data_IF_161385537063
#
_entry.id   IF_161385537063
#
_cell.length_a   1.000
_cell.length_b   1.000
_cell.length_c   1.000
_cell.angle_alpha   90.00
_cell.angle_beta   90.00
_cell.angle_gamma   90.00
#
_symmetry.space_group_name_H-M   'P 1'
#
loop_
_entity.id
_entity.type
_entity.pdbx_description
1 polymer ?
#
# COMPACT_ATOMS: atom_id res chain seq x y z
N UNK A 1 2.64 -30.37 -28.62
CA UNK A 1 2.74 -29.63 -28.00
C UNK A 1 1.51 -28.78 -27.24
N UNK A 2 1.87 -28.86 -26.31
CA UNK A 2 0.80 -28.44 -25.54
C UNK A 2 0.74 -26.80 -24.19
N UNK A 3 -0.60 -26.57 -24.34
CA UNK A 3 -0.76 -25.06 -24.23
C UNK A 3 0.20 -24.51 -23.07
N UNK A 4 0.81 -23.14 -23.44
CA UNK A 4 1.72 -22.40 -21.79
C UNK A 4 0.50 -21.94 -21.21
N UNK A 5 0.06 -22.50 -20.29
CA UNK A 5 -1.00 -21.78 -19.46
C UNK A 5 0.17 -20.36 -18.93
N UNK A 6 -0.57 -19.95 -19.72
CA UNK A 6 0.32 -18.17 -18.99
C UNK A 6 -1.06 -17.39 -18.33
N UNK A 7 -0.60 -17.47 -16.38
CA UNK A 7 -1.32 -16.66 -15.93
C UNK A 7 -1.74 -14.84 -16.59
N UNK A 8 -2.66 -14.21 -16.79
CA UNK A 8 -3.10 -13.16 -17.64
C UNK A 8 -3.56 -12.25 -16.26
N UNK A 9 -3.51 -10.80 -17.14
CA UNK A 9 -4.29 -10.25 -15.90
C UNK A 9 -5.77 -10.37 -15.39
N UNK A 10 -6.24 -11.04 -16.80
CA UNK A 10 -7.68 -11.50 -16.85
C UNK A 10 -8.10 -12.37 -15.61
N UNK A 11 -7.00 -13.72 -15.10
CA UNK A 11 -6.90 -14.74 -14.46
C UNK A 11 -6.39 -14.14 -12.82
N UNK A 12 -5.57 -12.96 -12.77
CA UNK A 12 -5.26 -12.47 -11.45
C UNK A 12 -6.74 -11.55 -11.39
N UNK A 13 -7.58 -10.61 -12.11
CA UNK A 13 -8.33 -9.88 -11.48
C UNK A 13 -9.31 -11.02 -11.14
N UNK A 14 -9.93 -11.73 -11.84
CA UNK A 14 -10.98 -13.08 -11.77
C UNK A 14 -10.78 -13.97 -10.35
N UNK A 15 -9.31 -13.87 -9.74
CA UNK A 15 -9.05 -14.40 -8.31
C UNK A 15 -9.53 -13.61 -7.25
N UNK A 16 -8.46 -11.87 -7.83
CA UNK A 16 -8.72 -11.22 -6.61
C UNK A 16 -10.37 -10.70 -6.31
N UNK A 17 -11.19 -10.50 -7.56
CA UNK A 17 -12.95 -10.41 -7.23
C UNK A 17 -13.34 -11.33 -6.42
N UNK A 18 -12.79 -12.68 -6.27
CA UNK A 18 -13.27 -13.63 -4.88
C UNK A 18 -13.78 -12.34 -3.64
N UNK A 19 -14.45 -13.25 -3.29
CA UNK A 19 -15.12 -12.67 -1.94
C UNK A 19 -14.50 -12.23 -0.48
N UNK A 20 -13.20 -13.59 -0.89
CA UNK A 20 -12.53 -13.60 0.32
C UNK A 20 -11.25 -12.52 0.08
N UNK A 21 -10.90 -11.55 -1.28
CA UNK A 21 -10.23 -11.02 -1.34
C UNK A 21 -10.52 -9.65 -1.08
N UNK A 22 -11.51 -9.18 -2.08
CA UNK A 22 -12.45 -7.81 -1.53
C UNK A 22 -13.11 -7.47 -0.50
N UNK A 23 -13.79 -8.62 0.38
CA UNK A 23 -14.34 -8.65 1.64
C UNK A 23 -13.20 -7.79 2.58
N UNK A 24 -12.50 -7.73 2.67
CA UNK A 24 -11.46 -6.56 4.08
C UNK A 24 -11.75 -5.29 3.47
N UNK A 25 -11.33 -5.35 1.63
CA UNK A 25 -11.65 -3.50 1.01
C UNK A 25 -12.94 -2.87 1.52
N UNK A 26 -13.77 -4.16 1.60
CA UNK A 26 -15.64 -3.11 2.03
C UNK A 26 -15.42 -2.71 3.30
N UNK A 27 -14.61 -3.16 4.52
CA UNK A 27 -14.33 -2.44 5.74
C UNK A 27 -14.03 -1.08 5.67
N UNK A 28 -13.28 -0.66 4.70
CA UNK A 28 -12.51 0.86 4.38
C UNK A 28 -13.76 2.02 4.75
N UNK A 29 -14.82 1.87 4.26
CA UNK A 29 -16.11 2.64 4.46
C UNK A 29 -16.14 2.90 5.77
N UNK A 30 -16.82 2.05 6.37
CA UNK A 30 -17.16 1.75 7.83
C UNK A 30 -15.87 2.03 8.66
N UNK A 31 -14.77 1.84 8.50
CA UNK A 31 -14.03 2.05 9.36
C UNK A 31 -13.22 3.71 9.67
N UNK A 32 -13.54 4.21 8.01
CA UNK A 32 -13.07 5.46 7.90
C UNK A 32 -14.26 6.53 8.63
N UNK A 33 -15.70 5.95 8.50
CA UNK A 33 -16.85 6.80 9.29
C UNK A 33 -16.47 6.46 11.02
N UNK A 34 -15.91 5.29 11.32
CA UNK A 34 -15.84 5.28 12.81
C UNK A 34 -14.67 6.29 12.89
N UNK A 35 -13.51 6.09 12.53
CA UNK A 35 -12.53 6.98 12.25
C UNK A 35 -12.58 8.73 12.30
N UNK A 36 -13.51 9.00 11.76
CA UNK A 36 -13.64 10.64 11.35
C UNK A 36 -15.06 11.14 12.48
N UNK A 37 -15.35 9.87 13.15
CA UNK A 37 -16.70 9.84 14.17
C UNK A 37 -15.95 9.74 15.27
N UNK A 38 -14.78 8.98 15.73
CA UNK A 38 -13.95 8.76 17.05
C UNK A 38 -13.16 10.52 16.94
N UNK A 39 -13.14 10.92 15.98
CA UNK A 39 -11.66 12.70 15.58
C UNK A 39 -13.19 13.48 16.54
N UNK A 40 -14.14 13.59 15.78
CA UNK A 40 -14.82 14.26 15.86
C UNK A 40 -15.33 13.96 17.60
N UNK A 41 -15.65 13.32 18.09
CA UNK A 41 -15.76 12.94 19.57
C UNK A 41 -14.75 13.46 20.39
N UNK A 42 -13.26 13.09 20.38
CA UNK A 42 -12.35 13.80 20.83
C UNK A 42 -12.17 15.08 20.81
N UNK A 43 -12.39 15.67 19.80
CA UNK A 43 -12.33 17.16 19.26
C UNK A 43 -13.36 18.04 20.37
N UNK A 44 -14.43 17.37 19.93
CA UNK A 44 -15.76 17.86 20.98
C UNK A 44 -15.33 17.65 22.52
N UNK A 45 -14.82 17.17 22.67
CA UNK A 45 -14.33 16.90 24.45
C UNK A 45 -13.07 17.68 24.77
N UNK A 46 -12.71 18.35 23.76
CA UNK A 46 -11.29 18.98 23.87
C UNK A 46 -10.22 17.99 23.88
N UNK A 47 -10.08 17.14 23.57
CA UNK A 47 -8.51 16.05 23.71
C UNK A 47 -7.90 16.13 22.56
N UNK A 48 -8.74 16.97 21.44
CA UNK A 48 -7.71 17.47 20.29
C UNK A 48 -8.09 18.32 19.94
N UNK A 49 -7.18 19.54 19.19
CA UNK A 49 -7.30 20.43 18.94
C UNK A 49 -8.90 20.95 17.64
N UNK A 50 -9.34 22.08 17.58
CA UNK A 50 -10.86 22.05 16.77
C UNK A 50 -9.92 22.37 15.15
N UNK A 51 -10.25 21.13 14.68
CA UNK A 51 -9.61 21.06 13.01
C UNK A 51 -10.73 21.57 12.12
N UNK A 52 -10.48 22.20 11.55
CA UNK A 52 -11.26 22.99 10.10
C UNK A 52 -12.24 22.21 9.59
N UNK A 53 -12.86 22.28 8.67
CA UNK A 53 -13.32 21.67 7.33
C UNK A 53 -12.35 21.07 6.39
N UNK A 54 -11.76 21.85 6.41
CA UNK A 54 -10.57 21.42 5.29
C UNK A 54 -9.66 20.57 6.06
N UNK A 55 -8.79 21.19 7.11
CA UNK A 55 -8.24 19.59 7.86
C UNK A 55 -8.86 18.73 7.93
N UNK A 56 -10.01 18.20 8.24
CA UNK A 56 -10.76 16.45 8.22
C UNK A 56 -10.83 16.08 6.78
N UNK A 57 -10.91 17.08 5.86
CA UNK A 57 -11.05 16.44 4.76
C UNK A 57 -9.96 15.66 4.22
N UNK A 58 -8.56 16.61 4.18
CA UNK A 58 -7.45 16.25 4.27
C UNK A 58 -7.08 15.15 5.24
N UNK A 59 -7.21 14.90 6.27
CA UNK A 59 -7.28 14.22 7.62
C UNK A 59 -7.87 12.71 7.21
N UNK A 60 -9.13 12.82 6.42
CA UNK A 60 -10.07 11.93 5.72
C UNK A 60 -9.48 11.04 4.83
N UNK A 61 -8.67 11.85 4.20
CA UNK A 61 -8.03 11.01 2.81
C UNK A 61 -6.67 10.59 3.34
N UNK A 62 -6.07 11.45 4.19
CA UNK A 62 -5.13 10.16 4.45
C UNK A 62 -4.97 9.13 5.78
N UNK A 63 -6.11 9.19 6.41
CA UNK A 63 -6.58 7.83 7.29
C UNK A 63 -7.06 6.99 6.08
N UNK A 64 -7.63 7.07 5.04
CA UNK A 64 -8.51 5.89 3.95
C UNK A 64 -7.07 5.68 3.26
N UNK A 65 -6.27 6.51 2.98
CA UNK A 65 -5.18 6.10 1.89
C UNK A 65 -4.52 5.00 2.38
N UNK A 66 -4.17 5.70 4.34
CA UNK A 66 -3.48 4.53 5.24
C UNK A 66 -3.99 3.64 5.66
N UNK A 67 -5.52 3.36 5.86
CA UNK A 67 -5.69 1.87 5.84
C UNK A 67 -5.91 1.16 4.74
N UNK A 68 -5.90 1.98 3.33
CA UNK A 68 -5.61 1.05 2.48
C UNK A 68 -4.34 0.69 2.62
N UNK A 69 -3.58 1.28 2.40
CA UNK A 69 -1.82 0.80 2.45
C UNK A 69 -1.76 -0.08 2.90
N UNK A 70 -1.95 -0.39 4.42
CA UNK A 70 -2.20 -1.28 5.50
C UNK A 70 -2.98 -2.67 4.90
N UNK A 71 -4.46 -2.47 4.28
CA UNK A 71 -5.17 -4.18 3.75
C UNK A 71 -4.17 -4.16 2.06
N UNK A 72 -3.87 -3.47 1.21
CA UNK A 72 -3.14 -3.70 0.18
C UNK A 72 -1.92 -4.21 0.06
N UNK A 73 -1.32 -4.00 0.87
CA UNK A 73 0.07 -4.45 1.31
C UNK A 73 0.18 -5.92 2.22
N UNK A 74 -0.78 -5.98 2.98
CA UNK A 74 -1.15 -7.69 3.46
C UNK A 74 -1.53 -8.74 2.30
N UNK A 75 -2.41 -7.67 1.87
CA UNK A 75 -3.81 -8.45 0.66
C UNK A 75 -2.39 -9.02 -0.57
N UNK A 76 -1.52 -7.83 -0.77
CA UNK A 76 -0.60 -8.35 -1.66
C UNK A 76 0.49 -9.41 -1.76
N UNK A 77 1.18 -9.30 0.04
CA UNK A 77 1.51 -10.64 0.47
C UNK A 77 1.03 -11.51 0.13
N UNK A 78 0.09 -12.25 0.40
CA UNK A 78 -0.60 -13.40 1.02
C UNK A 78 -0.84 -13.82 -0.78
N UNK A 79 -1.65 -12.34 -2.29
CA UNK A 79 -1.73 -13.24 -3.11
C UNK A 79 -0.75 -13.37 -3.88
N UNK A 80 0.29 -12.28 -4.19
CA UNK A 80 1.80 -12.91 -4.58
C UNK A 80 1.99 -14.22 -4.17
N UNK A 81 2.06 -14.13 -2.84
CA UNK A 81 2.76 -15.40 -2.71
C UNK A 81 2.10 -17.16 -2.53
N UNK A 82 0.84 -16.80 -2.99
CA UNK A 82 -0.38 -17.47 -3.38
C UNK A 82 0.17 -18.11 -5.19
N UNK A 83 0.42 -17.00 -5.54
CA UNK A 83 0.44 -17.01 -7.03
C UNK A 83 1.77 -17.92 -7.30
N UNK A 84 2.79 -17.08 -6.67
CA UNK A 84 4.13 -17.52 -7.13
C UNK A 84 4.70 -19.25 -6.41
N UNK A 85 3.82 -19.61 -5.48
CA UNK A 85 4.10 -20.42 -4.73
C UNK A 85 5.11 -20.63 -3.86
N UNK A 86 5.21 -19.08 -3.41
CA UNK A 86 6.43 -18.74 -2.85
C UNK A 86 6.84 -19.54 -0.86
N UNK A 87 7.05 -20.63 -1.32
CA UNK A 87 7.58 -21.34 -0.36
C UNK A 87 9.37 -21.38 -0.42
N UNK A 88 9.78 -20.27 -0.83
CA UNK A 88 11.11 -19.68 -1.37
C UNK A 88 11.96 -19.51 -0.88
N UNK A 89 12.58 -20.37 0.43
CA UNK A 89 13.55 -20.91 0.91
C UNK A 89 14.20 -22.05 1.65
N UNK A 90 13.27 -22.92 1.39
CA UNK A 90 13.46 -24.14 2.30
C UNK A 90 14.18 -25.35 1.56
N UNK A 91 14.60 -24.64 -0.15
CA UNK A 91 15.97 -25.78 -0.25
C UNK A 91 16.36 -25.09 -1.97
N UNK A 92 15.60 -24.68 -2.54
CA UNK A 92 15.85 -24.24 -3.69
C UNK A 92 15.63 -22.89 -4.34
N UNK A 93 16.78 -21.99 -5.08
CA UNK A 93 16.61 -20.83 -5.51
C UNK A 93 15.33 -20.82 -6.82
N UNK A 94 14.76 -22.22 -7.03
CA UNK A 94 14.04 -22.43 -8.09
C UNK A 94 12.50 -22.31 -7.93
N UNK A 95 12.07 -21.07 -8.45
CA UNK A 95 10.29 -20.69 -8.61
C UNK A 95 9.56 -22.11 -8.51
N UNK A 96 8.49 -22.91 -7.98
CA UNK A 96 8.17 -24.17 -8.25
C UNK A 96 6.95 -24.03 -8.90
N UNK A 97 6.45 -22.91 -9.72
CA UNK A 97 5.73 -22.58 -10.57
C UNK A 97 6.17 -23.30 -12.28
N UNK A 98 5.38 -24.22 -12.46
CA UNK A 98 5.50 -24.89 -14.40
C UNK A 98 4.63 -24.26 -14.84
N UNK A 99 4.50 -22.15 -14.62
CA UNK A 99 3.82 -21.88 -15.30
C UNK A 99 4.24 -20.36 -15.60
N UNK A 100 5.47 -20.54 -16.70
CA UNK A 100 6.21 -19.07 -16.05
C UNK A 100 5.48 -17.67 -17.39
N UNK A 101 4.71 -17.37 -16.59
CA UNK A 101 3.54 -16.12 -16.89
C UNK A 101 3.94 -14.69 -16.52
N UNK A 102 3.91 -13.64 -16.57
CA UNK A 102 4.84 -12.52 -16.37
C UNK A 102 4.18 -12.04 -14.97
N UNK A 103 5.60 -11.48 -14.57
CA UNK A 103 5.11 -10.56 -13.08
C UNK A 103 4.39 -9.02 -13.59
N UNK A 104 4.11 -8.97 -14.28
CA UNK A 104 3.48 -7.51 -14.69
C UNK A 104 2.29 -7.94 -14.39
N UNK A 105 1.54 -9.01 -15.07
CA UNK A 105 0.08 -9.10 -15.10
C UNK A 105 -0.27 -9.59 -13.95
N UNK A 106 -0.03 -9.97 -12.92
CA UNK A 106 -0.36 -10.35 -11.68
C UNK A 106 -0.62 -8.66 -10.69
N UNK A 107 1.23 -8.43 -10.57
CA UNK A 107 1.16 -6.82 -10.42
C UNK A 107 0.29 -6.01 -11.00
N UNK A 108 0.14 -5.38 -11.95
CA UNK A 108 -0.71 -4.60 -12.95
C UNK A 108 -2.54 -4.86 -12.30
N UNK A 109 -2.56 -5.93 -12.12
CA UNK A 109 -4.41 -6.51 -11.91
C UNK A 109 -4.51 -6.63 -9.86
N UNK A 110 -3.39 -6.60 -9.16
CA UNK A 110 -3.83 -5.80 -8.01
C UNK A 110 -3.71 -4.13 -7.76
N UNK A 111 -2.54 -3.22 -8.32
CA UNK A 111 -2.63 -2.51 -8.72
C UNK A 111 -4.04 -1.43 -9.20
N UNK A 112 -4.35 -2.18 -10.25
CA UNK A 112 -5.99 -1.69 -10.79
C UNK A 112 -6.98 -2.05 -10.23
N UNK A 113 -6.85 -2.66 -9.04
CA UNK A 113 -7.94 -3.05 -8.15
C UNK A 113 -7.71 -1.96 -6.68
N UNK A 114 -6.84 -1.83 -6.41
CA UNK A 114 -6.36 -1.35 -5.14
C UNK A 114 -6.57 0.26 -5.75
N UNK A 115 -6.06 0.69 -6.74
CA UNK A 115 -6.48 1.99 -7.65
C UNK A 115 -7.93 2.64 -7.67
N UNK A 116 -8.47 1.34 -8.38
CA UNK A 116 -10.16 1.25 -7.94
C UNK A 116 -10.64 1.74 -6.34
N UNK A 117 -10.13 1.28 -5.52
CA UNK A 117 -10.70 1.11 -4.16
C UNK A 117 -10.42 2.53 -3.65
N UNK A 118 -9.04 3.21 -4.07
CA UNK A 118 -8.42 4.29 -3.29
C UNK A 118 -9.43 5.01 -4.49
N UNK A 119 -9.86 5.40 -5.56
CA UNK A 119 -10.08 6.82 -6.13
C UNK A 119 -11.62 6.13 -5.44
N UNK A 120 -12.41 5.35 -5.39
CA UNK A 120 -13.88 5.20 -4.75
C UNK A 120 -13.84 5.93 -3.38
N UNK A 121 -13.02 5.52 -2.55
CA UNK A 121 -12.16 6.10 -0.81
C UNK A 121 -12.32 7.70 -1.00
N UNK A 122 -11.62 8.10 -1.66
CA UNK A 122 -11.38 9.27 -2.04
C UNK A 122 -12.51 10.06 -2.62
N UNK A 123 -13.08 9.46 -3.24
CA UNK A 123 -14.38 10.22 -4.12
C UNK A 123 -15.54 10.31 -3.35
N UNK A 124 -15.60 9.19 -2.62
CA UNK A 124 -16.57 9.12 -0.87
C UNK A 124 -15.96 10.34 -0.11
N UNK A 125 -14.97 10.53 0.35
CA UNK A 125 -14.53 11.20 1.03
C UNK A 125 -14.71 12.75 0.52
N UNK A 126 -14.51 12.88 -0.38
CA UNK A 126 -15.19 13.99 -1.34
C UNK A 126 -16.14 14.48 -1.20
N UNK A 127 -17.17 13.66 -1.72
CA UNK A 127 -18.59 13.77 -1.43
C UNK A 127 -19.11 14.11 -0.43
N UNK A 128 -19.00 13.56 0.78
CA UNK A 128 -19.18 13.95 2.28
C UNK A 128 -18.80 15.16 2.32
N UNK A 129 -17.47 15.54 2.25
CA UNK A 129 -16.46 16.45 3.18
C UNK A 129 -16.45 17.30 1.77
N UNK A 130 -17.24 18.22 1.32
CA UNK A 130 -16.55 18.39 0.08
C UNK A 130 -16.03 19.76 -0.54
N UNK A 131 -15.54 20.62 0.63
CA UNK A 131 -14.18 21.50 1.24
C UNK A 131 -13.16 20.75 1.75
N UNK A 132 -11.73 20.89 0.69
CA UNK A 132 -10.75 20.37 0.53
C UNK A 132 -9.70 21.78 0.40
N UNK A 133 -10.34 23.39 0.24
CA UNK A 133 -9.95 24.50 0.66
C UNK A 133 -8.98 25.00 0.05
N UNK A 134 -8.14 25.42 0.86
CA UNK A 134 -6.88 25.97 0.02
C UNK A 134 -5.80 24.77 -0.47
N UNK A 135 -6.11 23.64 -0.24
CA UNK A 135 -4.82 22.88 -0.56
C UNK A 135 -4.87 22.01 -1.99
N UNK A 136 -3.74 21.87 -2.33
CA UNK A 136 -4.42 21.72 -4.10
C UNK A 136 -4.86 20.28 -4.11
N UNK A 137 -6.10 20.23 -4.24
CA UNK A 137 -6.83 18.32 -4.47
C UNK A 137 -5.75 17.27 -5.06
N UNK A 138 -5.35 17.98 -5.99
CA UNK A 138 -4.18 16.95 -7.02
C UNK A 138 -3.30 16.77 -6.51
N UNK A 139 -2.68 17.48 -5.37
CA UNK A 139 -1.26 17.04 -4.35
C UNK A 139 -1.72 16.08 -3.56
N UNK A 140 -2.75 16.44 -2.68
CA UNK A 140 -3.14 15.83 -2.02
C UNK A 140 -3.16 14.35 -2.32
N UNK A 141 -4.16 13.92 -3.43
CA UNK A 141 -4.59 12.68 -4.19
C UNK A 141 -3.46 11.83 -4.07
N UNK A 142 -2.33 12.48 -5.03
CA UNK A 142 -1.35 12.23 -5.66
C UNK A 142 -0.35 11.51 -4.22
N UNK A 143 0.41 13.20 -3.20
CA UNK A 143 0.60 12.53 -2.35
C UNK A 143 -0.23 11.11 -1.27
N UNK A 144 -1.37 10.98 -1.14
CA UNK A 144 -1.96 10.25 -0.46
C UNK A 144 -1.88 8.71 -0.69
N UNK A 145 -1.82 8.48 -2.82
CA UNK A 145 -1.71 7.15 -3.27
C UNK A 145 -0.21 6.98 -3.45
N UNK A 146 0.30 7.37 -2.80
CA UNK A 146 1.96 6.68 -3.23
C UNK A 146 2.76 5.94 -1.89
N UNK A 147 1.86 6.07 -0.98
CA UNK A 147 1.72 4.65 -0.15
C UNK A 147 1.45 3.87 -0.38
N UNK A 148 0.09 3.24 -0.92
CA UNK A 148 -0.48 2.37 -1.80
C UNK A 148 0.18 1.78 -3.03
N UNK A 149 1.07 2.73 -3.09
CA UNK A 149 1.58 1.66 -4.91
C UNK A 149 2.98 1.26 -4.00
N UNK A 150 3.13 1.85 -2.69
CA UNK A 150 4.70 1.01 -1.78
C UNK A 150 3.97 0.33 -1.91
N UNK A 151 3.25 -0.03 -0.88
CA UNK A 151 2.16 -1.24 -0.46
C UNK A 151 2.38 -2.02 -1.33
N UNK A 152 1.77 -2.47 -2.60
CA UNK A 152 1.59 -3.44 -3.20
C UNK A 152 3.10 -3.75 -4.24
N UNK A 153 3.99 -2.66 -4.00
CA UNK A 153 5.46 -3.10 -4.79
C UNK A 153 5.73 -3.79 -3.72
N UNK A 154 5.70 -3.66 -2.33
CA UNK A 154 6.29 -3.92 -0.91
C UNK A 154 5.61 -5.50 -1.14
N UNK A 155 4.75 -5.80 -1.21
CA UNK A 155 3.79 -7.17 -1.28
C UNK A 155 4.01 -7.75 -1.98
N UNK A 156 4.36 -7.79 -3.49
CA UNK A 156 4.97 -8.32 -4.28
C UNK A 156 6.79 -8.76 -4.01
N UNK A 157 7.34 -8.50 -3.55
CA UNK A 157 8.74 -8.28 -3.10
C UNK A 157 8.20 -9.41 -1.84
N UNK A 158 7.90 -8.73 -1.06
CA UNK A 158 7.63 -9.73 0.00
C UNK A 158 6.88 -11.15 0.32
N UNK A 159 5.83 -10.83 -0.65
CA UNK A 159 5.20 -12.58 -1.72
C UNK A 159 6.32 -13.55 -2.59
N UNK A 160 7.23 -12.65 -2.96
CA UNK A 160 8.58 -13.61 -3.43
C UNK A 160 9.22 -14.50 -2.44
N UNK A 161 9.51 -13.63 -1.85
CA UNK A 161 11.01 -13.69 -0.41
C UNK A 161 10.08 -14.95 0.76
N UNK A 162 8.99 -14.52 1.20
CA UNK A 162 7.88 -15.12 2.57
C UNK A 162 6.83 -16.00 2.11
N UNK A 163 6.72 -16.93 2.86
CA UNK A 163 5.07 -17.20 2.99
C UNK A 163 4.31 -15.94 3.29
N UNK A 164 2.76 -15.83 2.42
CA UNK A 164 2.32 -14.86 2.51
C UNK A 164 1.75 -14.21 3.99
N UNK A 165 1.41 -15.24 4.85
CA UNK A 165 1.48 -15.01 6.50
C UNK A 165 2.72 -13.89 7.33
N UNK A 166 4.20 -14.84 6.74
CA UNK A 166 5.10 -13.92 7.29
C UNK A 166 5.24 -12.84 6.56
N UNK A 167 5.58 -12.91 4.94
CA UNK A 167 5.34 -11.35 4.49
C UNK A 167 4.53 -10.71 4.81
N UNK A 168 3.07 -11.00 5.56
CA UNK A 168 1.69 -10.02 5.71
C UNK A 168 2.42 -9.43 7.38
N UNK A 169 2.93 -10.15 7.82
CA UNK A 169 3.62 -9.83 9.64
C UNK A 169 5.12 -8.85 9.13
N UNK A 170 5.53 -9.06 8.40
CA UNK A 170 6.62 -8.37 8.10
C UNK A 170 6.52 -6.98 7.61
N UNK A 171 5.28 -6.74 6.43
CA UNK A 171 4.82 -5.75 5.84
C UNK A 171 4.23 -4.68 6.91
N UNK A 172 3.50 -5.22 7.93
CA UNK A 172 2.85 -4.51 9.23
C UNK A 172 3.90 -3.88 10.03
N UNK A 173 4.46 -4.62 10.46
CA UNK A 173 5.91 -4.08 11.28
C UNK A 173 6.48 -3.19 10.87
N UNK A 174 7.31 -3.15 9.15
CA UNK A 174 7.29 -2.09 8.24
C UNK A 174 6.70 -0.45 8.45
N UNK A 175 5.65 -1.11 8.27
CA UNK A 175 4.56 0.09 8.35
C UNK A 175 4.19 0.73 9.60
N UNK A 176 4.27 -0.06 10.50
CA UNK A 176 4.33 0.47 11.76
C UNK A 176 5.39 1.58 12.04
N UNK A 177 6.58 0.75 11.67
CA UNK A 177 7.78 1.46 12.01
C UNK A 177 7.87 2.68 11.02
N UNK A 178 7.67 2.89 9.90
CA UNK A 178 7.75 3.58 9.21
C UNK A 178 6.75 4.83 9.59
N UNK A 179 5.50 4.52 10.13
CA UNK A 179 5.01 5.45 11.01
C UNK A 179 5.06 6.19 12.17
N UNK A 180 6.03 5.75 13.01
CA UNK A 180 6.60 6.04 14.22
C UNK A 180 7.47 7.09 13.47
N UNK A 181 8.45 7.05 12.09
CA UNK A 181 9.01 8.23 11.37
C UNK A 181 8.44 9.38 11.17
N UNK A 182 6.88 9.51 11.85
CA UNK A 182 6.47 11.02 11.31
C UNK A 182 6.17 11.27 12.34
N UNK A 183 6.19 10.92 13.73
CA UNK A 183 6.02 11.26 15.05
C UNK A 183 7.32 12.04 15.48
N UNK A 184 6.89 13.44 15.94
CA UNK A 184 7.54 14.15 16.57
C UNK A 184 8.98 13.96 17.44
N UNK A 185 8.57 13.36 18.07
CA UNK A 185 8.98 12.54 19.57
C UNK A 185 9.82 10.91 19.50
N UNK A 186 9.88 10.68 17.99
CA UNK A 186 10.11 9.60 17.63
C UNK A 186 11.64 9.55 16.86
N UNK A 187 12.77 9.59 17.24
CA UNK A 187 14.19 9.64 16.11
C UNK A 187 14.72 8.08 15.90
N UNK A 188 14.07 8.04 14.61
CA UNK A 188 14.55 6.28 14.30
C UNK A 188 16.17 6.63 13.72
N UNK A 189 16.99 5.79 13.78
CA UNK A 189 18.10 5.67 12.97
C UNK A 189 17.79 5.99 11.40
N UNK A 190 18.83 6.52 11.02
CA UNK A 190 19.14 7.34 10.10
C UNK A 190 18.92 5.80 8.51
N UNK A 191 19.84 5.23 8.62
CA UNK A 191 19.89 3.90 8.14
C UNK A 191 18.52 3.35 7.86
N UNK A 192 17.90 3.17 9.01
CA UNK A 192 16.62 2.38 8.91
C UNK A 192 15.75 2.78 7.91
N UNK A 193 15.96 4.29 7.26
CA UNK A 193 15.07 4.57 6.09
C UNK A 193 15.56 4.49 4.79
N UNK A 194 16.63 3.96 4.75
CA UNK A 194 17.26 2.97 3.47
C UNK A 194 15.82 1.97 3.15
N UNK A 195 15.55 1.16 4.50
CA UNK A 195 14.60 0.06 4.65
C UNK A 195 13.43 0.17 4.77
N UNK A 196 12.73 1.07 5.40
CA UNK A 196 11.82 1.24 5.96
C UNK A 196 11.64 2.89 5.50
N UNK A 197 10.87 3.03 4.13
CA UNK A 197 10.40 4.61 4.16
C UNK A 197 9.67 5.32 5.19
N UNK A 198 10.18 6.83 5.54
CA UNK A 198 9.23 7.35 6.75
C UNK A 198 7.81 7.80 6.19
N UNK A 199 7.03 6.70 5.76
CA UNK A 199 5.47 6.85 5.32
C UNK A 199 4.90 8.01 6.23
N UNK A 200 5.28 7.91 7.54
CA UNK A 200 4.33 8.67 8.54
C UNK A 200 4.75 10.40 7.78
N UNK A 201 5.94 10.40 7.67
CA UNK A 201 6.63 12.28 7.28
C UNK A 201 6.18 12.36 5.85
N UNK A 202 5.36 11.78 5.36
CA UNK A 202 4.42 12.30 4.31
C UNK A 202 2.97 12.98 4.44
N UNK A 203 2.51 11.67 6.06
CA UNK A 203 1.50 12.80 6.43
C UNK A 203 1.70 14.04 7.70
N UNK A 204 2.62 14.03 8.43
CA UNK A 204 3.01 15.49 8.76
C UNK A 204 3.77 16.36 7.63
N UNK A 205 4.23 16.18 6.99
CA UNK A 205 5.01 17.42 6.26
C UNK A 205 4.42 17.01 4.77
N UNK A 206 3.97 16.14 3.89
CA UNK A 206 3.18 16.14 2.81
C UNK A 206 2.77 17.64 2.74
N UNK A 207 1.83 18.03 2.83
CA UNK A 207 1.26 19.83 2.79
C UNK A 207 2.18 20.85 2.68
N UNK A 208 3.38 20.26 3.33
CA UNK A 208 4.70 21.72 3.34
C UNK A 208 5.39 21.47 2.15
N UNK A 209 5.64 22.54 1.41
CA UNK A 209 6.43 23.14 0.28
C UNK A 209 7.93 23.43 0.60
N UNK A 210 9.22 22.79 0.31
CA UNK A 210 9.50 21.74 -0.56
C UNK A 210 9.37 20.00 0.50
N UNK A 211 8.99 20.18 1.52
CA UNK A 211 9.88 18.66 2.14
C UNK A 211 8.42 17.68 1.70
N UNK A 212 7.71 18.20 1.67
CA UNK A 212 6.44 16.91 0.91
C UNK A 212 6.60 16.30 -0.17
N UNK A 213 7.11 17.22 -1.32
CA UNK A 213 7.66 16.61 -2.87
C UNK A 213 8.94 15.80 -2.76
N UNK A 214 9.58 16.23 -1.35
CA UNK A 214 10.54 15.41 -1.46
C UNK A 214 10.55 14.50 -1.00
N UNK A 215 9.83 13.88 0.10
CA UNK A 215 9.10 12.48 1.01
C UNK A 215 8.24 11.89 -0.19
N UNK A 216 7.57 12.78 -0.69
CA UNK A 216 6.85 11.55 -1.86
C UNK A 216 7.86 10.94 -2.88
N UNK A 217 8.42 12.17 -3.44
CA UNK A 217 9.69 11.79 -4.29
C UNK A 217 11.07 10.23 -3.93
N UNK A 218 11.24 10.42 -2.83
CA UNK A 218 12.15 9.11 -2.18
C UNK A 218 10.83 7.75 -2.09
N UNK A 219 9.68 8.04 -1.77
CA UNK A 219 8.85 6.92 -1.94
C UNK A 219 8.38 6.42 -3.05
N UNK A 220 8.14 7.07 -3.83
CA UNK A 220 8.30 6.72 -5.25
C UNK A 220 9.37 5.90 -5.91
N UNK A 221 10.65 6.66 -5.40
CA UNK A 221 11.83 6.11 -5.70
C UNK A 221 12.10 4.84 -5.04
N UNK A 222 11.57 4.76 -3.87
CA UNK A 222 12.08 3.14 -2.85
C UNK A 222 10.89 2.70 -3.62
N UNK A 223 9.45 2.80 -3.78
CA UNK A 223 8.48 1.89 -4.40
C UNK A 223 9.22 1.40 -6.09
N UNK A 224 9.77 2.11 -6.56
CA UNK A 224 10.12 1.58 -8.12
C UNK A 224 12.13 0.62 -7.70
N UNK A 225 12.59 0.99 -6.63
CA UNK A 225 13.28 0.24 -6.65
C UNK A 225 12.85 -1.44 -5.75
N UNK A 226 11.79 -1.24 -5.27
CA UNK A 226 11.23 -2.43 -4.67
C UNK A 226 11.24 -3.20 -5.78
N UNK A 227 10.12 -2.80 -6.51
CA UNK A 227 9.37 -3.35 -7.52
C UNK A 227 10.54 -4.23 -8.10
N UNK A 228 11.40 -3.32 -8.91
CA UNK A 228 12.53 -3.63 -9.63
C UNK A 228 13.36 -4.82 -9.44
N UNK A 229 13.79 -4.61 -7.65
CA UNK A 229 14.39 -6.05 -6.87
C UNK A 229 12.87 -7.08 -6.95
N UNK A 230 12.32 -6.80 -6.59
CA UNK A 230 11.20 -8.27 -6.66
C UNK A 230 11.04 -9.00 -8.69
N UNK A 231 10.65 -7.94 -9.39
CA UNK A 231 11.12 -8.49 -10.64
C UNK A 231 12.53 -9.21 -11.29
N UNK A 232 13.43 -8.54 -10.43
CA UNK A 232 14.86 -9.24 -10.55
C UNK A 232 14.66 -10.73 -9.99
N UNK A 233 14.23 -10.44 -8.74
CA UNK A 233 14.42 -12.10 -8.10
C UNK A 233 13.59 -12.96 -8.82
N UNK A 234 12.28 -12.83 -9.08
CA UNK A 234 11.29 -13.57 -10.16
C UNK A 234 12.13 -13.76 -11.62
N UNK A 235 13.03 -12.88 -11.93
CA UNK A 235 13.96 -13.00 -13.15
C UNK A 235 14.88 -14.29 -12.79
N UNK A 236 15.28 -14.37 -11.82
CA UNK A 236 16.41 -15.19 -11.21
C UNK A 236 16.10 -16.58 -11.06
N UNK A 237 14.86 -16.38 -10.37
CA UNK A 237 14.19 -17.68 -9.66
C UNK A 237 13.60 -18.61 -11.00
N UNK A 238 13.45 -17.82 -12.22
CA UNK A 238 12.95 -18.63 -13.37
C UNK A 238 13.92 -18.83 -14.53
N UNK A 239 15.07 -18.93 -14.18
CA UNK A 239 16.46 -19.04 -15.43
C UNK A 239 16.99 -20.21 -14.27
N UNK A 240 16.58 -20.70 -12.88
CA UNK A 240 17.31 -21.73 -12.41
C UNK A 240 16.30 -22.97 -12.58
N UNK A 241 15.33 -22.81 -13.31
CA UNK A 241 14.48 -24.42 -13.89
C UNK A 241 15.15 -25.03 -15.03
#
# INVERSE_FOLDING_TARGET
>A
MKGRNTFHFKESVIILLKTKWVGPYLLLPPMLAFMVYAESYLSAHGITGIFTLEQRTVLAIWNGSLLLTLIAGIKSCLFFSGIWESNWFRNSLALPVRRASGFWGPYLAVLSIVSVIFVLTTGAVMAALPEPGRFPVFQIIAESYIPVVWAVSMGAFLGLLTTGAAGSLFFSAMLLVGFLAGLPVASLPEWLFIIIPPIGRIMTVGLVFPQGLIQTGILILHSAGILMLARFLYGIGLKRR
#
